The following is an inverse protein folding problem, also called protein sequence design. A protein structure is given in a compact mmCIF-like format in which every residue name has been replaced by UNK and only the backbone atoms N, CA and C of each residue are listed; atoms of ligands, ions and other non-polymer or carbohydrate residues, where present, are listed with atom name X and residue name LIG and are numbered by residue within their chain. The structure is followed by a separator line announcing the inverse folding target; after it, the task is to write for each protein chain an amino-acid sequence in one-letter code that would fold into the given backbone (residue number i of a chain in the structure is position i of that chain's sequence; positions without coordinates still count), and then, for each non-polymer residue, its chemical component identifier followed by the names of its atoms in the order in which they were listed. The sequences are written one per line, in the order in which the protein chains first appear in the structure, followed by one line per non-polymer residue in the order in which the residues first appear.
data_IF_782969353892
#
_entry.id   IF_782969353892
#
_cell.length_a   1.000
_cell.length_b   1.000
_cell.length_c   1.000
_cell.angle_alpha   90.00
_cell.angle_beta   90.00
_cell.angle_gamma   90.00
#
_symmetry.space_group_name_H-M   'P 1'
#
loop_
_entity.id
_entity.type
_entity.pdbx_description
1 polymer ?
#
# COMPACT_ATOMS: atom_id res chain seq x y z
N UNK A 1 1.69 -17.72 -8.47
CA UNK A 1 1.27 -16.42 -8.78
C UNK A 1 0.59 -15.79 -7.65
N UNK A 2 1.04 -14.56 -7.72
CA UNK A 2 1.49 -13.64 -6.55
C UNK A 2 0.58 -12.55 -6.36
N UNK A 3 -0.28 -12.47 -5.25
CA UNK A 3 -0.99 -11.34 -4.55
C UNK A 3 -0.42 -10.12 -4.42
N UNK A 4 -0.69 -8.68 -5.08
CA UNK A 4 -0.48 -7.65 -4.16
C UNK A 4 -1.67 -7.14 -3.41
N UNK A 5 -1.25 -6.70 -2.13
CA UNK A 5 -2.38 -6.66 -1.37
C UNK A 5 -1.74 -5.01 -0.53
N UNK A 6 -2.08 -3.95 -1.71
CA UNK A 6 -1.62 -2.65 -0.50
C UNK A 6 -2.46 -2.02 0.23
N UNK A 7 -1.87 -1.39 0.92
CA UNK A 7 -2.20 -1.30 2.34
C UNK A 7 -2.03 0.41 2.88
N UNK A 8 -3.23 1.19 3.40
CA UNK A 8 -3.40 2.62 2.62
C UNK A 8 -2.94 3.32 4.58
N UNK A 9 -2.29 4.18 4.94
CA UNK A 9 -2.26 4.64 6.17
C UNK A 9 -3.04 4.82 7.37
N UNK A 10 -4.11 4.53 7.06
CA UNK A 10 -5.55 4.67 7.63
C UNK A 10 -5.90 3.18 7.96
N UNK A 11 -5.71 1.90 7.80
CA UNK A 11 -5.78 0.72 7.13
C UNK A 11 -5.09 -0.07 7.89
N UNK A 12 -4.27 0.94 9.04
CA UNK A 12 -3.39 -0.35 9.91
C UNK A 12 -4.09 -0.67 10.82
N UNK A 13 -4.62 -2.48 10.72
CA UNK A 13 -4.81 -3.04 11.43
C UNK A 13 -4.61 -4.81 10.96
N UNK A 14 -4.30 -5.34 12.06
CA UNK A 14 -3.83 -6.70 11.42
C UNK A 14 -5.48 -7.76 11.07
N UNK A 15 -6.31 -6.94 12.20
CA UNK A 15 -7.52 -7.74 11.24
C UNK A 15 -8.47 -7.45 9.98
N UNK A 16 -7.62 -6.66 9.48
CA UNK A 16 -8.14 -5.93 7.84
C UNK A 16 -8.79 -6.95 7.21
N UNK A 17 -9.88 -6.98 6.34
CA UNK A 17 -10.32 -7.90 5.86
C UNK A 17 -10.07 -8.63 5.01
N UNK A 18 -8.83 -7.72 4.10
CA UNK A 18 -8.17 -7.88 3.31
C UNK A 18 -6.93 -8.85 3.49
N UNK A 19 -6.50 -8.74 4.67
CA UNK A 19 -5.42 -9.92 4.58
C UNK A 19 -5.80 -11.06 5.78
N UNK A 20 -7.35 -11.34 5.97
CA UNK A 20 -7.67 -12.79 6.37
C UNK A 20 -8.08 -13.74 5.13
N UNK A 21 -7.86 -14.83 5.34
CA UNK A 21 -7.86 -16.06 4.41
C UNK A 21 -6.84 -15.61 3.39
N UNK A 22 -5.67 -15.58 3.68
CA UNK A 22 -4.80 -15.24 2.39
C UNK A 22 -3.81 -16.30 2.85
N UNK A 23 -3.42 -17.44 1.63
CA UNK A 23 -1.79 -17.66 1.97
C UNK A 23 -0.99 -16.78 1.71
N UNK A 24 0.17 -16.45 3.10
CA UNK A 24 0.73 -15.49 3.18
C UNK A 24 2.61 -16.07 1.83
N UNK A 25 2.34 -16.98 1.62
CA UNK A 25 3.55 -17.72 0.73
C UNK A 25 3.48 -16.77 -1.17
N UNK A 26 2.14 -16.47 -1.00
CA UNK A 26 1.36 -16.31 -2.63
C UNK A 26 0.77 -14.51 -2.89
N UNK A 27 1.16 -14.10 -1.05
CA UNK A 27 1.21 -12.55 -1.01
C UNK A 27 1.99 -12.09 -0.99
N UNK A 28 2.09 -10.44 -1.14
CA UNK A 28 3.04 -8.91 -0.84
C UNK A 28 1.96 -8.53 -0.12
N UNK A 29 2.59 -7.84 1.38
CA UNK A 29 1.63 -6.78 1.67
C UNK A 29 2.49 -5.25 1.04
N UNK A 30 1.49 -4.65 0.37
CA UNK A 30 2.67 -3.05 0.09
C UNK A 30 1.84 -1.98 1.09
N UNK A 31 2.71 -1.21 1.42
CA UNK A 31 2.62 -0.23 2.09
C UNK A 31 3.72 0.89 1.81
N UNK A 32 3.47 2.06 1.29
CA UNK A 32 4.00 3.37 0.46
C UNK A 32 3.81 4.96 1.25
N UNK A 33 5.11 5.28 1.44
CA UNK A 33 5.24 6.66 1.82
C UNK A 33 5.03 7.52 0.66
N UNK A 34 3.85 8.35 0.02
CA UNK A 34 3.93 9.42 -0.79
C UNK A 34 3.55 10.53 -0.63
N UNK A 35 4.15 11.39 -1.74
CA UNK A 35 4.10 13.07 -1.51
C UNK A 35 2.71 13.29 -2.08
N UNK A 36 2.14 12.67 -3.16
CA UNK A 36 0.86 12.85 -3.69
C UNK A 36 -0.32 13.09 -2.81
N UNK A 37 0.30 12.50 -1.26
CA UNK A 37 -0.82 11.76 -0.30
C UNK A 37 -0.50 12.76 0.94
N UNK A 38 0.63 13.33 0.75
CA UNK A 38 0.91 13.97 1.93
C UNK A 38 0.87 15.54 2.05
N UNK A 39 0.73 15.86 0.09
CA UNK A 39 0.72 17.18 0.19
C UNK A 39 -1.30 17.68 -0.47
N UNK A 40 -1.57 17.12 -0.27
CA UNK A 40 -2.99 16.74 -1.35
C UNK A 40 -4.05 18.44 -0.82
N UNK A 41 -3.29 18.44 0.72
CA UNK A 41 -3.80 19.38 1.21
C UNK A 41 -2.50 19.50 2.38
N UNK A 42 -2.12 21.26 3.17
CA UNK A 42 -1.43 21.22 4.00
C UNK A 42 -1.73 20.66 5.20
N UNK A 43 -1.18 19.38 5.19
CA UNK A 43 -1.69 19.08 6.37
C UNK A 43 -0.76 19.25 7.43
N UNK A 44 -0.51 19.28 8.86
CA UNK A 44 0.31 19.57 9.81
C UNK A 44 1.17 18.48 10.07
N UNK A 45 2.47 18.89 10.34
CA UNK A 45 3.99 17.77 10.52
C UNK A 45 3.35 17.01 11.06
N UNK A 46 2.98 16.98 12.41
CA UNK A 46 2.66 16.12 13.27
C UNK A 46 1.78 14.89 12.80
N UNK A 47 0.65 15.14 11.80
CA UNK A 47 -0.17 14.58 11.57
C UNK A 47 0.79 13.53 10.27
N UNK A 48 1.87 13.88 9.43
CA UNK A 48 2.46 13.26 8.78
C UNK A 48 3.63 12.36 9.16
N UNK A 49 4.08 12.72 10.58
CA UNK A 49 5.24 12.30 11.04
C UNK A 49 4.63 10.85 11.48
N UNK A 50 2.90 11.10 12.43
CA UNK A 50 2.56 10.20 13.30
C UNK A 50 2.25 9.24 12.30
N UNK A 51 1.47 9.09 11.27
CA UNK A 51 0.92 8.65 10.19
C UNK A 51 2.23 7.74 9.61
N UNK A 52 3.09 8.20 9.34
CA UNK A 52 4.36 7.43 8.57
C UNK A 52 4.87 6.53 9.91
N UNK A 53 5.29 6.86 10.99
CA UNK A 53 5.72 6.44 11.99
C UNK A 53 4.94 4.95 12.22
N UNK A 54 3.27 5.22 12.50
CA UNK A 54 2.50 4.10 12.25
C UNK A 54 2.51 2.83 11.51
N UNK A 55 2.93 3.73 9.88
CA UNK A 55 3.27 2.68 9.24
C UNK A 55 4.36 1.90 9.37
N UNK A 56 5.20 2.51 9.47
CA UNK A 56 6.38 1.42 9.85
C UNK A 56 6.61 0.65 10.34
N UNK A 57 6.24 0.70 12.28
CA UNK A 57 5.92 0.00 12.78
C UNK A 57 4.59 -0.83 12.19
N UNK A 58 3.85 -0.92 11.87
CA UNK A 58 2.74 -2.08 11.41
C UNK A 58 3.94 -2.78 10.52
N UNK A 59 4.42 -2.66 9.26
CA UNK A 59 5.25 -3.10 8.38
C UNK A 59 5.85 -3.66 9.30
N UNK A 60 6.75 -3.94 10.14
CA UNK A 60 7.39 -4.39 10.94
C UNK A 60 6.85 -5.75 12.24
N UNK A 61 5.43 -5.26 12.08
CA UNK A 61 4.40 -6.29 12.97
C UNK A 61 4.42 -7.16 11.87
N UNK A 62 3.56 -7.05 10.82
CA UNK A 62 3.30 -7.62 9.72
C UNK A 62 4.70 -8.86 9.09
N UNK A 63 5.69 -8.04 9.12
CA UNK A 63 6.80 -9.13 9.08
C UNK A 63 6.84 -10.10 10.34
N UNK A 64 7.04 -9.72 11.28
CA UNK A 64 7.41 -10.12 12.80
C UNK A 64 5.51 -11.77 12.63
N UNK A 65 5.38 -11.29 12.23
CA UNK A 65 3.53 -11.61 11.69
C UNK A 65 3.76 -13.16 10.59
N UNK A 66 5.06 -12.90 9.93
CA UNK A 66 5.28 -13.72 8.77
C UNK A 66 5.19 -13.11 7.32
N UNK A 67 4.20 -11.98 7.39
CA UNK A 67 4.06 -11.40 6.15
C UNK A 67 5.01 -11.08 5.26
N UNK A 68 5.14 -11.37 4.14
CA UNK A 68 6.24 -10.51 2.70
C UNK A 68 5.05 -9.35 2.83
N UNK A 69 6.19 -8.34 3.31
CA UNK A 69 5.77 -6.72 3.32
C UNK A 69 6.59 -5.87 2.36
N UNK A 70 6.35 -5.09 0.95
CA UNK A 70 7.09 -4.22 0.50
C UNK A 70 6.79 -3.13 0.99
N UNK A 71 7.85 -2.05 1.91
CA UNK A 71 7.28 -1.08 2.49
C UNK A 71 8.55 0.32 1.53
N UNK A 72 7.88 1.07 1.14
CA UNK A 72 8.24 2.26 0.25
C UNK A 72 8.71 3.12 0.84
N UNK A 73 9.59 3.50 1.74
CA UNK A 73 9.75 5.06 2.63
C UNK A 73 9.75 6.00 1.48
N UNK A 74 9.42 7.17 2.26
CA UNK A 74 9.05 8.32 1.38
C UNK A 74 10.53 8.89 0.63
N UNK A 75 11.48 8.86 0.98
CA UNK A 75 12.95 9.07 0.64
C UNK A 75 13.65 7.85 -0.13
N UNK A 76 13.00 6.66 -0.28
CA UNK A 76 13.50 6.01 -1.13
C UNK A 76 13.36 6.66 -2.40
N UNK A 77 15.04 6.48 -2.77
CA UNK A 77 15.11 7.44 -4.52
C UNK A 77 14.32 6.81 -5.56
N UNK A 78 13.55 5.73 -5.86
CA UNK A 78 13.20 5.08 -6.36
C UNK A 78 11.07 4.93 -6.25
N UNK A 79 10.74 5.47 -5.51
CA UNK A 79 9.86 6.22 -4.73
C UNK A 79 8.86 7.09 -5.95
N UNK A 80 7.59 6.70 -6.62
CA UNK A 80 7.40 7.27 -7.48
C UNK A 80 5.76 8.07 -7.20
N UNK A 81 6.35 8.62 -5.88
CA UNK A 81 5.87 9.60 -5.39
C UNK A 81 3.95 9.51 -5.32
N UNK A 82 3.43 7.92 -5.68
CA UNK A 82 2.33 7.96 -5.71
C UNK A 82 1.69 6.59 -6.01
N UNK A 83 0.40 6.97 -5.24
CA UNK A 83 -0.34 4.99 -4.65
C UNK A 83 -0.13 4.48 -6.00
N UNK A 84 -0.60 5.27 -7.77
CA UNK A 84 -0.77 4.17 -8.72
C UNK A 84 0.51 4.25 -9.31
N UNK A 85 1.52 4.54 -8.98
CA UNK A 85 2.99 4.69 -9.14
C UNK A 85 3.06 3.02 -8.44
N UNK A 86 3.07 3.51 -7.27
CA UNK A 86 3.84 2.34 -6.17
C UNK A 86 3.07 1.10 -6.47
N UNK A 87 1.74 0.81 -6.67
CA UNK A 87 0.88 -0.49 -7.15
C UNK A 87 1.56 -1.07 -8.38
N UNK A 88 1.62 -0.38 -9.79
CA UNK A 88 1.99 -0.48 -10.49
C UNK A 88 3.76 -1.16 -10.70
N UNK A 89 4.88 -0.52 -9.96
CA UNK A 89 5.62 -1.07 -9.75
C UNK A 89 5.84 -2.26 -8.87
N UNK A 90 5.59 -2.54 -7.96
CA UNK A 90 5.49 -3.43 -7.40
C UNK A 90 4.79 -5.31 -7.83
N UNK A 91 3.85 -4.79 -8.49
CA UNK A 91 2.94 -5.52 -8.95
C UNK A 91 3.85 -5.80 -10.31
N UNK A 92 4.69 -5.48 -10.82
CA UNK A 92 6.14 -5.62 -11.84
C UNK A 92 6.63 -6.20 -11.42
N UNK A 93 7.42 -5.67 -10.01
CA UNK A 93 8.62 -6.49 -9.37
C UNK A 93 8.12 -7.43 -8.58
N UNK A 94 7.08 -8.15 -7.90
CA UNK A 94 7.04 -9.80 -8.14
C UNK A 94 6.02 -10.21 -8.66
N UNK A 95 5.71 -10.03 -9.75
CA UNK A 95 5.12 -10.65 -11.41
C UNK A 95 3.52 -10.82 -10.39
N UNK A 96 3.23 -10.08 -9.95
CA UNK A 96 1.69 -9.88 -9.65
C UNK A 96 0.58 -10.60 -10.40
N UNK A 97 -0.42 -11.42 -10.20
CA UNK A 97 -1.39 -11.21 -10.90
C UNK A 97 -2.65 -10.86 -10.60
N UNK A 98 -2.94 -10.21 -9.26
CA UNK A 98 -4.45 -9.39 -9.03
C UNK A 98 -3.38 -8.74 -7.98
N UNK A 99 -4.70 -7.69 -7.61
CA UNK A 99 -4.24 -6.82 -6.68
C UNK A 99 -5.99 -6.30 -6.20
N UNK A 100 -5.77 -6.91 -4.63
CA UNK A 100 -6.57 -7.04 -3.53
C UNK A 100 -6.58 -5.83 -2.19
N UNK A 101 -7.88 -5.16 -2.66
CA UNK A 101 -7.58 -3.31 -1.84
C UNK A 101 -8.93 -3.97 -0.74
N UNK A 102 -8.46 -2.72 0.41
CA UNK A 102 -9.85 -2.48 0.90
C UNK A 102 -10.02 -0.58 0.28
N UNK A 103 -11.44 -0.33 0.08
CA UNK A 103 -11.63 0.57 -0.50
C UNK A 103 -10.98 1.75 0.17
N UNK A 104 -10.49 3.07 0.01
CA UNK A 104 -9.77 4.43 0.28
C UNK A 104 -11.12 5.23 0.88
N UNK A 105 -10.73 5.34 1.88
CA UNK A 105 -12.09 6.26 3.09
C UNK A 105 -12.23 7.50 2.42
N UNK A 106 -11.38 7.64 0.73
CA UNK A 106 -11.45 9.26 0.20
C UNK A 106 -11.75 9.55 -0.92
N UNK A 107 -12.77 9.94 -1.10
CA UNK A 107 -13.57 10.14 -3.00
C UNK A 107 -12.25 9.65 -4.34
N UNK A 108 -11.34 10.98 -3.85
CA UNK A 108 -9.95 10.68 -4.52
C UNK A 108 -9.37 9.78 -4.60
N UNK A 109 -9.28 8.71 -3.30
CA UNK A 109 -8.33 7.76 -3.40
C UNK A 109 -9.13 6.33 -3.92
N UNK A 110 -10.55 6.40 -4.15
CA UNK A 110 -11.10 5.67 -4.08
C UNK A 110 -11.27 5.23 -5.70
N UNK A 111 -11.27 6.73 -6.32
CA UNK A 111 -11.34 6.35 -7.67
C UNK A 111 -10.07 6.08 -8.75
N UNK A 112 -8.83 6.51 -7.93
CA UNK A 112 -7.16 5.75 -8.36
C UNK A 112 -7.36 4.53 -8.25
N UNK A 113 -8.07 4.03 -7.45
CA UNK A 113 -7.76 1.93 -7.10
C UNK A 113 -8.66 2.14 -8.46
N UNK A 114 -9.93 2.41 -8.65
CA UNK A 114 -10.48 1.64 -9.76
C UNK A 114 -10.27 1.54 -10.66
N UNK A 115 -9.08 2.70 -11.21
CA UNK A 115 -8.13 2.44 -12.54
C UNK A 115 -7.54 1.27 -12.43
N UNK A 116 -6.36 1.20 -11.18
CA UNK A 116 -5.31 0.67 -10.97
C UNK A 116 -5.57 -1.17 -12.06
N UNK A 117 -6.73 -1.81 -12.19
CA UNK A 117 -7.12 -3.11 -12.97
C UNK A 117 -6.29 -2.92 -14.11
N UNK A 118 -6.98 -1.41 -15.03
CA UNK A 118 -6.96 -1.17 -16.12
C UNK A 118 -5.63 -1.05 -16.74
N UNK A 119 -4.77 -0.21 -15.98
CA UNK A 119 -3.79 0.26 -15.65
C UNK A 119 -2.21 -0.64 -15.84
N UNK A 120 -2.70 -1.28 -15.25
CA UNK A 120 -1.74 -2.31 -14.59
C UNK A 120 -1.66 -4.29 -15.70
N UNK A 121 -3.45 -4.35 -16.04
CA UNK A 121 -3.21 -5.33 -17.10
C UNK A 121 -3.96 -6.81 -15.95
N UNK A 122 -4.24 -6.17 -14.35
CA UNK A 122 -4.38 -7.45 -13.82
C UNK A 122 -5.56 -7.33 -12.78
N UNK A 123 -6.76 -8.41 -12.65
CA UNK A 123 -7.68 -8.14 -11.66
C UNK A 123 -7.76 -7.70 -10.14
#
# INVERSE_FOLDING_TARGET
MTMLIPVLGDQLSPSLARLQNVDRSKAVVLLMEAWDEATDVRHHKKKIAFIFSAMRHFAEELRSDGWSVDYVALEDPKNTQSFTGEVARAARKYGATTIRTVAGAEYRVSQAQKTWSDKIGIP
#
